data_IF_229884025134
#
_entry.id   IF_229884025134
#
_cell.length_a   1.000
_cell.length_b   1.000
_cell.length_c   1.000
_cell.angle_alpha   90.00
_cell.angle_beta   90.00
_cell.angle_gamma   90.00
#
_symmetry.space_group_name_H-M   'P 1'
#
loop_
_entity.id
_entity.type
_entity.pdbx_description
1 polymer ?
#
# COMPACT_ATOMS: atom_id res chain seq x y z
N UNK A 1 18.23 -14.65 13.68
CA UNK A 1 17.10 -13.76 13.03
C UNK A 1 16.95 -14.13 11.95
N UNK A 2 15.78 -14.01 11.32
CA UNK A 2 15.33 -14.57 10.10
C UNK A 2 16.08 -13.30 8.99
N UNK A 3 16.58 -14.70 7.72
CA UNK A 3 16.89 -14.59 6.79
C UNK A 3 16.14 -13.24 5.61
N UNK A 4 16.74 -12.25 5.47
CA UNK A 4 15.36 -12.12 4.12
C UNK A 4 15.78 -12.79 2.79
N UNK A 5 14.69 -13.50 2.39
CA UNK A 5 14.56 -14.13 0.90
C UNK A 5 15.51 -12.90 0.16
N UNK A 6 16.22 -13.88 -0.50
CA UNK A 6 17.13 -13.66 -1.57
C UNK A 6 17.54 -12.03 -1.98
N UNK A 7 18.27 -10.92 -1.33
CA UNK A 7 18.99 -10.07 -1.74
C UNK A 7 17.58 -8.90 -2.06
N UNK A 8 16.41 -8.89 -1.47
CA UNK A 8 15.78 -7.65 -1.53
C UNK A 8 16.56 -6.16 -1.29
N UNK A 9 16.54 -5.25 -2.31
CA UNK A 9 17.63 -4.49 -2.65
C UNK A 9 16.61 -3.15 -1.89
N UNK A 10 17.31 -2.76 -0.74
CA UNK A 10 16.59 -2.09 0.41
C UNK A 10 17.14 -0.45 0.04
N UNK A 11 16.44 0.91 -0.10
CA UNK A 11 16.54 1.56 0.28
C UNK A 11 17.94 2.73 1.07
N UNK A 12 18.53 3.43 1.05
CA UNK A 12 19.66 3.69 1.83
C UNK A 12 18.85 4.73 3.18
N UNK A 13 17.91 4.99 3.25
CA UNK A 13 16.71 5.92 4.27
C UNK A 13 15.62 5.14 4.02
N UNK A 14 14.50 5.61 5.21
CA UNK A 14 13.37 5.28 5.00
C UNK A 14 12.40 5.51 3.96
N UNK A 15 10.99 5.09 3.95
CA UNK A 15 10.38 5.91 2.95
C UNK A 15 9.83 6.90 3.72
N UNK A 16 8.93 7.52 2.99
CA UNK A 16 8.51 8.82 3.48
C UNK A 16 7.14 9.08 5.02
N UNK A 17 7.47 9.59 5.29
CA UNK A 17 6.45 9.64 6.43
C UNK A 17 4.98 9.74 6.18
N UNK A 18 4.11 9.10 6.57
CA UNK A 18 2.73 9.12 6.22
C UNK A 18 2.23 9.70 7.69
N UNK A 19 0.93 10.19 7.18
CA UNK A 19 0.04 11.31 8.91
C UNK A 19 0.40 10.13 10.41
N UNK A 20 0.45 10.96 11.01
CA UNK A 20 0.49 9.59 12.35
C UNK A 20 -0.99 9.19 12.54
N UNK A 21 -1.77 9.95 12.45
CA UNK A 21 -3.11 9.10 12.41
C UNK A 21 -4.25 8.97 10.94
N UNK A 22 -3.86 8.36 10.38
CA UNK A 22 -4.46 7.81 9.21
C UNK A 22 -6.01 7.65 8.90
N UNK A 23 -7.02 7.58 10.77
CA UNK A 23 -8.38 7.63 10.59
C UNK A 23 -8.91 6.41 9.86
N UNK A 24 -10.02 6.73 9.56
CA UNK A 24 -10.38 5.29 8.51
C UNK A 24 -9.87 4.50 7.58
N UNK A 25 -9.48 3.39 7.18
CA UNK A 25 -8.76 3.33 5.92
C UNK A 25 -9.30 2.27 5.82
N UNK A 26 -10.47 2.05 5.13
CA UNK A 26 -11.35 1.14 3.93
C UNK A 26 -10.71 0.93 2.62
N UNK A 27 -10.61 -0.34 2.70
CA UNK A 27 -9.71 -1.10 1.48
C UNK A 27 -11.46 -1.44 0.37
N UNK A 28 -11.16 -0.68 -0.92
CA UNK A 28 -12.20 -0.70 -2.08
C UNK A 28 -11.47 -1.36 -3.04
N UNK A 29 -12.41 -1.84 -4.34
CA UNK A 29 -11.84 -2.45 -5.34
C UNK A 29 -12.09 -1.56 -6.79
N UNK A 30 -12.97 -0.80 -6.32
CA UNK A 30 -13.02 0.44 -7.44
C UNK A 30 -13.20 2.25 -7.44
N UNK A 31 -12.70 2.86 -8.25
CA UNK A 31 -12.97 4.05 -8.16
C UNK A 31 -14.04 4.64 -7.73
N UNK A 32 -15.56 3.63 -7.97
CA UNK A 32 -16.27 4.50 -7.81
C UNK A 32 -16.71 4.26 -6.27
N UNK A 33 -16.39 3.54 -5.62
CA UNK A 33 -16.24 3.26 -3.81
C UNK A 33 -15.12 4.81 -3.84
N UNK A 34 -14.10 5.06 -4.12
CA UNK A 34 -13.03 5.81 -4.24
C UNK A 34 -13.91 7.04 -4.15
N UNK A 35 -14.54 7.76 -5.06
CA UNK A 35 -15.10 9.15 -4.98
C UNK A 35 -16.35 8.98 -4.25
N UNK A 36 -16.77 8.02 -3.90
CA UNK A 36 -18.15 7.80 -2.56
C UNK A 36 -17.80 8.48 -1.26
N UNK A 37 -16.57 7.78 -0.90
CA UNK A 37 -15.66 7.79 0.15
C UNK A 37 -15.23 9.11 0.29
N UNK A 38 -14.53 9.45 -0.53
CA UNK A 38 -13.72 11.03 -0.57
C UNK A 38 -15.11 12.20 -0.75
N UNK A 39 -15.97 12.46 -0.98
CA UNK A 39 -17.03 13.04 -0.97
C UNK A 39 -17.69 12.91 0.19
N UNK A 40 -17.60 11.78 1.12
CA UNK A 40 -18.09 11.52 2.52
C UNK A 40 -17.15 12.16 3.80
N UNK A 41 -15.75 12.54 2.95
CA UNK A 41 -14.65 12.86 4.02
C UNK A 41 -13.80 12.05 4.33
N UNK A 42 -13.74 11.03 3.78
CA UNK A 42 -12.83 9.68 4.34
C UNK A 42 -11.56 10.38 3.58
N UNK A 43 -10.37 10.36 4.23
CA UNK A 43 -8.95 11.18 3.73
C UNK A 43 -7.93 10.00 3.53
N UNK A 44 -7.95 8.48 3.71
CA UNK A 44 -7.61 7.94 3.75
C UNK A 44 -7.99 6.75 2.88
N UNK A 45 -7.17 6.27 1.81
CA UNK A 45 -8.07 4.77 1.15
C UNK A 45 -7.29 3.91 0.33
N UNK A 46 -7.13 2.81 0.55
CA UNK A 46 -6.84 1.73 -0.64
C UNK A 46 -7.58 1.04 -1.80
N UNK A 47 -6.98 1.56 -2.75
CA UNK A 47 -7.57 0.42 -4.01
C UNK A 47 -7.29 -0.93 -4.06
N UNK A 48 -7.68 -1.70 -3.97
CA UNK A 48 -7.23 -3.48 -4.34
C UNK A 48 -8.04 -3.98 -5.08
N UNK A 49 -7.42 -3.91 -6.00
CA UNK A 49 -8.01 -4.37 -7.65
C UNK A 49 -7.35 -5.79 -7.71
N UNK A 50 -8.22 -6.75 -7.78
CA UNK A 50 -7.67 -8.35 -7.54
C UNK A 50 -7.95 -8.83 -9.44
N UNK A 51 -7.05 -9.80 -9.40
CA UNK A 51 -7.51 -10.75 -10.53
C UNK A 51 -7.37 -10.11 -12.39
N UNK A 52 -6.41 -8.65 -12.95
CA UNK A 52 -6.21 -8.23 -13.78
C UNK A 52 -5.14 -8.29 -14.54
N UNK A 53 -4.64 -7.88 -15.23
CA UNK A 53 -3.55 -7.33 -15.94
C UNK A 53 -3.35 -5.69 -15.78
N UNK A 54 -2.49 -5.09 -15.95
CA UNK A 54 -1.37 -3.84 -15.75
C UNK A 54 -2.65 -3.41 -16.90
N UNK A 55 -2.36 -3.55 -18.10
CA UNK A 55 -3.48 -2.96 -19.26
C UNK A 55 -4.61 -2.89 -19.11
N UNK A 56 -5.58 -3.81 -18.21
CA UNK A 56 -6.89 -3.57 -18.00
C UNK A 56 -7.39 -3.00 -16.64
N UNK A 57 -6.48 -2.25 -15.47
CA UNK A 57 -6.22 -1.81 -14.56
C UNK A 57 -6.03 -0.23 -14.79
N UNK A 58 -4.69 -0.20 -15.73
CA UNK A 58 -4.02 1.33 -15.68
C UNK A 58 -5.14 2.50 -15.68
N UNK A 59 -6.00 2.67 -16.77
CA UNK A 59 -6.99 3.40 -16.44
C UNK A 59 -7.63 3.81 -14.90
N UNK A 60 -7.94 2.93 -14.97
CA UNK A 60 -9.06 3.08 -13.51
C UNK A 60 -7.79 3.49 -12.40
N UNK A 61 -6.52 2.68 -12.22
CA UNK A 61 -5.57 3.51 -11.16
C UNK A 61 -5.04 4.74 -11.48
N UNK A 62 -5.09 5.25 -12.73
CA UNK A 62 -5.12 6.41 -13.43
C UNK A 62 -5.89 7.59 -12.61
N UNK A 63 -6.99 6.83 -13.05
CA UNK A 63 -8.82 7.77 -12.41
C UNK A 63 -8.30 8.04 -10.78
N UNK A 64 -8.24 6.84 -10.16
CA UNK A 64 -7.93 6.60 -8.61
C UNK A 64 -6.87 7.35 -7.88
N UNK A 65 -6.05 7.55 -8.58
CA UNK A 65 -4.97 8.63 -8.00
C UNK A 65 -5.04 9.97 -8.61
N UNK A 66 -5.59 10.52 -9.22
CA UNK A 66 -6.39 11.63 -10.08
C UNK A 66 -7.05 12.14 -9.00
N UNK A 67 -8.21 11.07 -8.59
CA UNK A 67 -9.16 11.68 -7.69
C UNK A 67 -8.53 11.79 -5.74
N UNK A 68 -7.87 10.48 -5.72
CA UNK A 68 -6.77 11.06 -4.67
C UNK A 68 -6.08 12.47 -4.34
N UNK A 69 -5.60 13.18 -5.65
CA UNK A 69 -5.25 14.34 -5.32
C UNK A 69 -5.64 15.25 -5.45
N UNK A 70 -6.94 15.16 -6.31
CA UNK A 70 -7.95 15.89 -6.32
C UNK A 70 -8.56 16.57 -4.75
N UNK A 71 -8.62 15.37 -4.18
CA UNK A 71 -9.33 15.99 -2.89
C UNK A 71 -8.60 15.72 -2.05
N UNK A 72 -6.67 15.87 -1.74
CA UNK A 72 -6.00 16.07 -1.30
C UNK A 72 -5.76 14.70 -0.13
N UNK A 73 -6.06 13.67 -0.58
CA UNK A 73 -6.49 12.34 0.30
C UNK A 73 -4.76 11.27 0.33
N UNK A 74 -4.90 10.50 1.17
CA UNK A 74 -3.68 9.52 1.25
C UNK A 74 -4.08 7.96 0.39
N UNK A 75 -4.15 7.94 -0.99
CA UNK A 75 -4.66 6.97 -1.39
C UNK A 75 -3.29 6.25 -1.86
N UNK A 76 -3.38 4.75 -1.29
CA UNK A 76 -2.34 3.85 -1.85
C UNK A 76 -2.89 2.67 -2.48
N UNK A 77 -2.31 2.32 -3.47
CA UNK A 77 -2.48 1.39 -4.61
C UNK A 77 -1.87 -0.01 -3.93
N UNK A 78 -2.58 -0.75 -4.09
CA UNK A 78 -2.40 -2.11 -3.61
C UNK A 78 -1.99 -2.48 -4.90
N UNK A 79 -0.60 -3.98 -4.47
CA UNK A 79 0.23 -4.52 -5.78
C UNK A 79 0.92 -3.97 -6.94
N UNK A 80 -0.19 -3.42 -7.71
CA UNK A 80 0.05 -3.04 -8.73
C UNK A 80 1.39 -1.50 -8.21
N UNK A 81 2.28 -1.74 -8.00
CA UNK A 81 3.49 -0.49 -7.80
C UNK A 81 3.95 0.04 -8.94
N UNK A 82 4.11 -0.74 -10.12
CA UNK A 82 4.52 -0.28 -11.16
C UNK A 82 3.86 1.24 -12.01
N UNK A 83 2.31 0.78 -11.85
CA UNK A 83 1.35 1.98 -12.02
C UNK A 83 1.74 2.73 -10.87
N UNK A 84 1.78 2.86 -9.97
CA UNK A 84 1.67 3.64 -8.61
C UNK A 84 3.39 4.39 -9.02
N UNK A 85 3.99 4.20 -9.72
CA UNK A 85 5.10 4.99 -9.78
C UNK A 85 4.79 5.77 -10.42
N UNK A 86 4.50 5.18 -11.77
CA UNK A 86 4.27 5.67 -13.07
C UNK A 86 3.41 6.56 -13.07
N UNK A 87 2.15 7.01 -12.46
CA UNK A 87 1.31 7.85 -12.01
C UNK A 87 1.69 9.17 -10.78
N UNK A 88 2.43 8.51 -10.21
CA UNK A 88 3.02 9.34 -9.05
C UNK A 88 1.75 9.29 -7.72
N UNK A 89 1.15 8.18 -7.43
CA UNK A 89 0.80 7.79 -6.38
C UNK A 89 0.85 9.01 -4.75
N UNK A 90 0.11 8.65 -3.64
CA UNK A 90 0.50 8.75 -2.94
C UNK A 90 1.77 7.97 -1.93
N UNK A 91 1.23 6.51 -2.43
CA UNK A 91 2.14 5.15 -1.95
C UNK A 91 1.32 4.01 -2.44
N UNK A 92 2.30 2.88 -2.16
CA UNK A 92 1.78 1.48 -2.27
C UNK A 92 1.56 0.90 -0.95
N UNK A 93 0.83 -0.30 -1.22
CA UNK A 93 0.43 -1.00 0.05
C UNK A 93 0.98 -2.36 -1.01
N UNK A 94 1.75 -3.56 -0.22
CA UNK A 94 2.16 -4.63 -0.36
C UNK A 94 1.94 -5.77 0.56
N UNK A 95 1.88 -7.24 -0.10
CA UNK A 95 1.77 -8.19 1.09
C UNK A 95 3.05 -8.57 0.83
N UNK A 96 3.67 -9.78 1.92
CA UNK A 96 4.61 -10.16 2.09
C UNK A 96 5.23 -11.13 0.62
N UNK A 97 4.04 -11.77 -0.42
CA UNK A 97 4.90 -12.17 -1.33
C UNK A 97 5.19 -11.11 -2.55
N UNK A 98 4.33 -10.05 -2.52
CA UNK A 98 4.60 -8.50 -3.42
C UNK A 98 5.99 -8.37 -2.97
N UNK A 99 6.80 -8.12 -1.79
CA UNK A 99 7.99 -7.25 -1.19
C UNK A 99 9.16 -8.35 -2.01
N UNK A 100 8.76 -9.93 -2.21
CA UNK A 100 9.92 -10.72 -2.80
C UNK A 100 10.43 -10.03 -4.47
N UNK A 101 9.34 -9.74 -5.10
CA UNK A 101 9.67 -9.54 -6.45
C UNK A 101 9.04 -7.38 -6.78
N UNK A 102 8.95 -7.03 -5.61
CA UNK A 102 9.15 -5.36 -5.73
C UNK A 102 10.35 -4.69 -5.80
N UNK A 103 10.61 -3.95 -6.87
CA UNK A 103 11.69 -2.96 -6.95
C UNK A 103 11.22 -1.62 -5.77
N UNK A 104 11.80 -1.86 -4.43
CA UNK A 104 11.74 -1.01 -4.10
C UNK A 104 12.76 0.48 -3.62
N UNK A 105 13.86 0.17 -4.36
CA UNK A 105 14.39 1.51 -4.85
C UNK A 105 13.59 1.88 -5.62
N UNK A 106 12.73 1.70 -6.25
CA UNK A 106 12.02 2.46 -7.58
C UNK A 106 11.44 3.14 -7.25
N UNK A 107 10.29 2.68 -6.10
CA UNK A 107 9.27 3.24 -5.67
C UNK A 107 9.72 4.31 -4.31
N UNK A 108 11.02 4.18 -3.82
CA UNK A 108 11.63 4.94 -3.03
C UNK A 108 11.93 5.81 -3.91
N UNK A 109 12.38 6.07 -5.12
CA UNK A 109 13.24 6.78 -5.85
C UNK A 109 12.11 7.71 -6.29
N UNK A 110 10.69 7.24 -5.99
CA UNK A 110 9.60 8.66 -7.00
C UNK A 110 8.78 8.77 -5.82
N UNK A 111 9.42 9.11 -3.99
CA UNK A 111 8.95 9.84 -3.44
C UNK A 111 7.83 8.97 -2.76
N UNK A 112 7.12 7.68 -3.16
CA UNK A 112 6.25 7.33 -2.66
C UNK A 112 6.33 6.54 -1.26
N UNK A 113 5.12 6.76 -0.32
CA UNK A 113 5.26 6.17 0.68
C UNK A 113 5.07 4.25 0.28
N UNK A 114 5.20 3.25 1.86
CA UNK A 114 4.71 2.14 1.28
C UNK A 114 4.49 1.55 2.64
N UNK A 115 3.42 0.73 2.36
CA UNK A 115 2.54 0.36 3.56
C UNK A 115 2.66 -1.09 3.78
N UNK A 116 2.98 -2.22 4.30
CA UNK A 116 2.97 -3.41 4.32
C UNK A 116 2.37 -3.71 5.07
N UNK A 117 1.50 -5.11 4.74
CA UNK A 117 0.90 -6.37 5.86
C UNK A 117 1.28 -7.20 6.16
N UNK A 118 1.14 -7.13 7.83
CA UNK A 118 2.28 -8.44 8.87
C UNK A 118 0.95 -9.32 9.15
N UNK A 119 1.25 -10.68 9.46
CA UNK A 119 0.13 -11.48 10.08
C UNK A 119 0.83 -12.45 11.08
N UNK A 120 1.98 -12.32 11.35
CA UNK A 120 2.92 -13.03 12.04
C UNK A 120 4.02 -12.03 12.27
N UNK A 121 5.35 -12.32 13.91
CA UNK A 121 6.04 -11.87 14.20
C UNK A 121 7.57 -12.16 13.11
N UNK A 122 7.59 -12.90 12.36
CA UNK A 122 8.47 -13.18 11.20
C UNK A 122 7.94 -12.27 9.99
N UNK A 123 6.82 -12.07 9.34
CA UNK A 123 6.64 -10.93 8.71
C UNK A 123 6.50 -9.72 9.60
N UNK A 124 6.20 -9.64 10.88
CA UNK A 124 6.74 -8.26 11.33
C UNK A 124 8.30 -8.06 11.41
N UNK A 125 9.37 -9.06 11.27
CA UNK A 125 10.68 -8.39 11.35
C UNK A 125 11.25 -8.23 10.13
N UNK A 126 10.75 -8.82 9.12
CA UNK A 126 10.85 -8.69 7.61
C UNK A 126 10.60 -6.67 6.96
N UNK A 127 9.06 -6.89 7.51
CA UNK A 127 8.80 -5.63 7.48
C UNK A 127 9.20 -4.21 7.75
N UNK A 128 9.89 -4.26 8.84
CA UNK A 128 10.98 -3.36 10.19
C UNK A 128 11.99 -3.28 9.05
N UNK A 129 13.07 -4.42 9.03
CA UNK A 129 13.71 -3.80 8.17
C UNK A 129 13.56 -3.02 6.88
N UNK A 130 12.95 -3.63 5.84
CA UNK A 130 12.41 -2.56 5.33
C UNK A 130 12.44 -0.74 5.25
N UNK A 131 11.65 -0.65 6.33
CA UNK A 131 11.86 0.74 7.34
C UNK A 131 10.35 0.99 6.17
N UNK A 132 8.95 0.91 5.95
CA UNK A 132 8.20 1.38 5.54
C UNK A 132 7.64 2.75 6.15
N UNK A 133 7.05 3.21 5.29
CA UNK A 133 5.79 4.90 5.86
C UNK A 133 4.86 4.12 7.67
N UNK A 134 4.59 2.89 6.96
CA UNK A 134 3.36 2.46 7.83
C UNK A 134 3.53 0.75 8.06
N UNK A 135 2.97 0.14 9.61
CA UNK A 135 3.01 -1.30 9.39
C UNK A 135 1.91 -1.69 9.41
N UNK A 136 0.57 -2.65 8.61
CA UNK A 136 -0.30 -3.17 9.15
C UNK A 136 -0.73 -4.08 9.52
N UNK A 137 -1.05 -4.83 10.66
CA UNK A 137 -0.93 -6.00 11.42
C UNK A 137 -2.93 -6.43 11.50
N UNK A 138 -2.63 -7.33 10.48
CA UNK A 138 -4.25 -8.47 10.19
C UNK A 138 -4.42 -9.45 11.06
N UNK A 139 -5.12 -9.74 11.55
CA UNK A 139 -5.43 -10.95 11.97
C UNK A 139 -5.49 -11.90 10.99
N UNK A 140 -5.03 -13.03 10.82
CA UNK A 140 -4.90 -14.43 10.14
C UNK A 140 -6.01 -15.44 9.95
N UNK A 141 -7.43 -14.89 9.57
CA UNK A 141 -8.01 -16.12 9.90
C UNK A 141 -8.12 -16.69 8.24
N UNK A 142 -7.87 -17.85 8.46
CA UNK A 142 -7.55 -18.48 7.33
C UNK A 142 -9.12 -18.47 6.42
N UNK A 143 -10.09 -18.56 6.59
CA UNK A 143 -10.79 -18.27 5.68
C UNK A 143 -12.02 -17.10 5.78
N UNK A 144 -12.08 -16.87 4.57
CA UNK A 144 -13.13 -15.32 3.98
C UNK A 144 -12.53 -13.92 3.72
N UNK A 145 -13.08 -12.81 3.54
CA UNK A 145 -12.38 -12.04 2.91
C UNK A 145 -12.46 -10.64 3.64
N UNK A 146 -11.30 -10.28 4.40
CA UNK A 146 -10.82 -9.17 5.35
C UNK A 146 -11.72 -7.64 5.68
N UNK A 147 -12.33 -7.01 6.36
CA UNK A 147 -13.07 -6.03 6.27
C UNK A 147 -12.20 -5.70 7.91
N UNK A 148 -11.75 -4.48 7.98
CA UNK A 148 -11.05 -3.77 8.97
C UNK A 148 -10.05 -4.27 9.45
N UNK A 149 -8.57 -3.28 9.23
CA UNK A 149 -7.09 -3.69 9.27
C UNK A 149 -6.66 -2.81 10.90
N UNK A 150 -6.35 -3.54 11.68
CA UNK A 150 -5.42 -2.83 13.29
C UNK A 150 -4.21 -1.80 12.55
N UNK A 151 -3.31 -1.35 13.35
CA UNK A 151 -2.19 -0.51 12.88
C UNK A 151 -1.07 -0.72 13.93
N UNK A 152 -0.05 -0.89 13.55
CA UNK A 152 1.14 -0.93 14.68
C UNK A 152 2.12 0.26 13.92
N UNK A 153 2.92 1.67 14.28
CA UNK A 153 3.75 2.16 13.55
C UNK A 153 5.03 1.23 14.52
N UNK A 154 6.40 1.30 13.49
CA UNK A 154 7.26 1.22 13.82
C UNK A 154 8.40 2.16 13.67
#
# INVERSE_FOLDING_TARGET
>A
MPKLPNAITLPNSPFPETAQRLGLYPVVDSVEWIERLLNAGVSTIQLRIKDKSDADVRDEIQQAIALGEKHNARLFINDYWRLAVEFGAYGVHLGQEDLETTDLLAIHQAGLRLGISTHDEHELAIAKSVRPSYIAMGISFQHKPKRCLLRLRV
#
